data_IF_777452054815
#
_entry.id   IF_777452054815
#
_cell.length_a   1.000
_cell.length_b   1.000
_cell.length_c   1.000
_cell.angle_alpha   90.00
_cell.angle_beta   90.00
_cell.angle_gamma   90.00
#
_symmetry.space_group_name_H-M   'P 1'
#
loop_
_entity.id
_entity.type
_entity.pdbx_description
1 polymer ?
#
# COMPACT_ATOMS: atom_id res chain seq x y z
N UNK A 1 87.33 -12.06 -1.74
CA UNK A 1 87.78 -11.78 -0.12
C UNK A 1 86.97 -10.34 0.17
N UNK A 2 86.31 -10.36 0.82
CA UNK A 2 85.70 -8.73 1.38
C UNK A 2 84.17 -8.55 0.99
N UNK A 3 83.37 -9.28 2.14
CA UNK A 3 82.82 -8.28 3.31
C UNK A 3 82.23 -6.90 2.95
N UNK A 4 80.76 -7.08 3.38
CA UNK A 4 79.85 -6.50 4.04
C UNK A 4 80.31 -4.75 4.07
N UNK A 5 79.18 -3.98 3.50
CA UNK A 5 78.24 -2.84 3.92
C UNK A 5 77.36 -2.76 4.17
N UNK A 6 76.93 -2.64 5.48
CA UNK A 6 75.19 -2.15 5.87
C UNK A 6 75.49 -0.77 5.46
N UNK A 7 74.06 -0.17 5.02
CA UNK A 7 73.41 1.16 4.80
C UNK A 7 72.36 1.30 5.10
N UNK A 8 72.30 2.15 6.34
CA UNK A 8 71.16 2.38 6.94
C UNK A 8 69.81 3.17 6.35
N UNK A 9 68.80 2.61 6.27
CA UNK A 9 67.52 4.01 5.71
C UNK A 9 67.11 4.31 6.54
N UNK A 10 66.57 5.39 6.97
CA UNK A 10 65.60 6.38 7.36
C UNK A 10 64.42 6.98 6.56
N UNK A 11 63.65 7.05 7.78
CA UNK A 11 62.01 6.57 7.21
C UNK A 11 61.48 8.30 6.14
N UNK A 12 60.64 7.50 5.16
CA UNK A 12 59.87 7.86 4.52
C UNK A 12 58.25 8.36 5.60
N UNK A 13 57.62 9.36 5.45
CA UNK A 13 56.51 9.80 5.73
C UNK A 13 55.79 8.81 5.07
N UNK A 14 54.49 8.44 5.37
CA UNK A 14 53.43 8.50 4.54
C UNK A 14 52.16 8.99 4.66
N UNK A 15 51.81 9.75 4.10
CA UNK A 15 50.53 10.36 4.64
C UNK A 15 49.08 9.61 4.28
N UNK A 16 48.12 9.24 5.20
CA UNK A 16 47.15 8.83 5.21
C UNK A 16 45.86 8.92 4.21
N UNK A 17 45.82 8.19 3.70
CA UNK A 17 44.08 7.95 2.42
C UNK A 17 43.26 7.63 3.13
N UNK A 18 42.32 7.44 2.62
CA UNK A 18 41.22 6.90 3.76
C UNK A 18 40.45 5.71 3.23
N UNK A 19 40.92 4.52 3.58
CA UNK A 19 40.28 2.97 3.88
C UNK A 19 38.71 2.92 2.82
N UNK A 20 39.53 1.79 1.96
CA UNK A 20 38.93 0.94 0.85
C UNK A 20 38.47 -0.45 2.09
N UNK A 21 37.23 -0.19 1.99
CA UNK A 21 36.50 -1.76 2.85
C UNK A 21 36.33 -2.62 2.02
N UNK A 22 37.17 -3.46 2.46
CA UNK A 22 37.29 -4.95 1.81
C UNK A 22 35.78 -5.34 1.85
N UNK A 23 34.96 -5.94 0.83
CA UNK A 23 34.42 -6.91 0.89
C UNK A 23 34.73 -8.15 0.65
N UNK A 24 34.23 -8.71 2.10
CA UNK A 24 34.33 -10.24 2.30
C UNK A 24 32.95 -10.82 1.85
N UNK A 25 33.49 -11.57 0.76
CA UNK A 25 32.25 -12.83 0.55
C UNK A 25 32.05 -14.10 1.38
N UNK A 26 30.87 -13.96 2.39
CA UNK A 26 30.29 -15.12 3.07
C UNK A 26 28.97 -15.79 2.44
N UNK A 27 28.90 -16.46 2.37
CA UNK A 27 27.43 -17.59 2.00
C UNK A 27 27.00 -17.61 3.27
N UNK A 28 26.00 -17.94 3.33
CA UNK A 28 25.55 -18.56 4.43
C UNK A 28 23.42 -18.24 4.29
N UNK A 29 23.57 -19.46 4.28
CA UNK A 29 21.88 -19.82 4.59
C UNK A 29 20.64 -19.00 4.03
N UNK A 30 20.12 -19.44 3.58
CA UNK A 30 18.24 -19.04 3.13
C UNK A 30 17.57 -20.01 4.76
N UNK A 31 17.90 -19.20 5.79
CA UNK A 31 16.74 -19.43 6.70
C UNK A 31 16.68 -17.76 7.84
N UNK A 32 15.12 -17.63 7.79
CA UNK A 32 14.90 -16.64 9.12
C UNK A 32 14.57 -15.58 7.85
N UNK A 33 13.58 -15.06 7.21
CA UNK A 33 12.32 -13.95 7.17
C UNK A 33 11.11 -14.14 7.68
N UNK A 34 11.39 -13.86 8.74
CA UNK A 34 10.68 -14.15 9.80
C UNK A 34 10.10 -12.41 10.58
N UNK A 35 9.46 -11.51 9.58
CA UNK A 35 8.55 -10.10 10.16
C UNK A 35 7.28 -9.95 9.39
N UNK A 36 7.30 -10.18 8.30
CA UNK A 36 6.25 -10.13 7.57
C UNK A 36 4.85 -10.89 6.36
N UNK A 37 5.53 -12.05 6.60
CA UNK A 37 4.47 -13.44 6.28
C UNK A 37 4.32 -14.08 6.94
N UNK A 38 3.20 -13.70 8.24
CA UNK A 38 2.69 -14.70 9.17
C UNK A 38 1.73 -15.67 7.85
N UNK A 39 2.57 -16.99 8.07
CA UNK A 39 1.87 -18.16 7.66
C UNK A 39 0.40 -17.88 7.49
N UNK A 40 -0.64 -18.13 6.57
CA UNK A 40 -1.73 -18.17 6.64
C UNK A 40 -2.31 -19.57 6.71
N UNK A 41 -2.86 -20.12 7.77
CA UNK A 41 -3.13 -21.45 8.25
C UNK A 41 -4.25 -22.33 7.00
N UNK A 42 -4.39 -23.58 6.89
CA UNK A 42 -5.51 -23.95 5.59
C UNK A 42 -6.80 -23.64 6.14
N UNK A 43 -7.58 -22.95 7.29
CA UNK A 43 -8.40 -22.82 7.57
C UNK A 43 -8.65 -21.26 7.20
N UNK A 44 -7.94 -20.20 7.49
CA UNK A 44 -7.55 -19.26 7.09
C UNK A 44 -7.87 -19.38 5.31
N UNK A 45 -6.90 -19.65 4.53
CA UNK A 45 -6.90 -19.50 3.08
C UNK A 45 -8.23 -20.18 2.49
N UNK A 46 -9.24 -21.11 3.00
CA UNK A 46 -9.97 -21.89 2.52
C UNK A 46 -11.56 -21.15 2.17
N UNK A 47 -11.34 -20.09 3.48
CA UNK A 47 -12.65 -18.78 2.77
C UNK A 47 -12.54 -18.30 1.73
N UNK A 48 -11.16 -17.92 1.21
CA UNK A 48 -10.94 -16.69 0.72
C UNK A 48 -10.92 -17.11 -0.64
N UNK A 49 -11.18 -15.94 -1.69
CA UNK A 49 -11.60 -16.13 -2.71
C UNK A 49 -10.05 -16.70 -3.51
N UNK A 50 -10.06 -17.96 -4.52
CA UNK A 50 -9.01 -17.70 -5.13
C UNK A 50 -10.13 -17.77 -6.89
N UNK A 51 -9.44 -18.06 -8.07
CA UNK A 51 -9.65 -17.65 -9.00
C UNK A 51 -10.63 -19.27 -9.25
N UNK A 52 -10.41 -20.41 -9.14
CA UNK A 52 -11.81 -21.33 -9.37
C UNK A 52 -13.16 -20.73 -8.31
N UNK A 53 -12.70 -20.57 -7.23
CA UNK A 53 -14.13 -19.56 -7.13
C UNK A 53 -14.58 -18.58 -7.35
N UNK A 54 -13.97 -17.64 -7.48
CA UNK A 54 -14.51 -16.63 -8.12
C UNK A 54 -15.44 -16.62 -9.68
N UNK A 55 -14.55 -17.80 -10.71
CA UNK A 55 -15.53 -18.29 -11.62
C UNK A 55 -16.76 -19.14 -12.04
N UNK A 56 -16.89 -20.02 -10.36
CA UNK A 56 -17.38 -20.52 -10.25
C UNK A 56 -18.75 -19.89 -9.52
N UNK A 57 -18.40 -18.92 -8.93
CA UNK A 57 -19.24 -17.76 -8.22
C UNK A 57 -19.77 -16.60 -8.75
N UNK A 58 -19.11 -15.85 -9.84
CA UNK A 58 -19.00 -14.66 -10.46
C UNK A 58 -18.59 -14.77 -12.09
N UNK A 59 -19.02 -15.98 -12.50
CA UNK A 59 -18.85 -16.52 -14.09
C UNK A 59 -19.84 -16.03 -14.78
N UNK A 60 -21.08 -16.12 -14.07
CA UNK A 60 -22.46 -15.53 -15.15
C UNK A 60 -22.71 -13.93 -14.67
N UNK A 61 -23.61 -13.68 -15.61
CA UNK A 61 -24.36 -12.06 -14.85
C UNK A 61 -24.79 -12.68 -13.82
N UNK A 62 -25.63 -13.08 -13.84
CA UNK A 62 -26.74 -12.98 -13.17
C UNK A 62 -26.49 -13.63 -11.42
N UNK A 63 -25.45 -14.32 -11.61
CA UNK A 63 -24.41 -14.54 -10.29
C UNK A 63 -23.55 -13.34 -9.91
N UNK A 64 -23.02 -12.64 -10.87
CA UNK A 64 -22.50 -11.23 -10.04
C UNK A 64 -23.43 -10.15 -9.68
N UNK A 65 -24.82 -10.24 -10.60
CA UNK A 65 -25.82 -9.55 -10.08
C UNK A 65 -26.19 -9.93 -8.66
N UNK A 66 -26.39 -10.81 -8.53
CA UNK A 66 -26.88 -11.23 -6.81
C UNK A 66 -25.90 -11.37 -6.11
N UNK A 67 -24.48 -11.35 -6.41
CA UNK A 67 -23.45 -11.07 -5.64
C UNK A 67 -22.94 -9.29 -5.22
N UNK A 68 -23.59 -8.56 -6.20
CA UNK A 68 -23.46 -7.14 -6.29
C UNK A 68 -24.60 -6.50 -5.18
N UNK A 69 -25.74 -6.89 -5.54
CA UNK A 69 -26.88 -7.02 -4.16
C UNK A 69 -26.79 -7.55 -3.45
N UNK A 70 -26.24 -8.64 -2.85
CA UNK A 70 -26.15 -9.25 -1.68
C UNK A 70 -24.99 -7.92 -0.31
N UNK A 71 -23.48 -7.77 -1.66
CA UNK A 71 -22.56 -6.87 -1.19
C UNK A 71 -23.27 -5.23 -1.45
N UNK A 72 -24.81 -4.96 -1.51
CA UNK A 72 -25.02 -3.56 -1.60
C UNK A 72 -24.08 -2.90 -2.33
N UNK A 73 -23.26 -3.62 -3.49
CA UNK A 73 -22.78 -2.56 -4.66
C UNK A 73 -23.89 -1.63 -5.52
N UNK A 74 -25.33 -2.42 -5.80
CA UNK A 74 -25.94 -2.24 -6.38
C UNK A 74 -27.45 -2.27 -5.61
N UNK A 75 -28.61 -1.10 -5.55
CA UNK A 75 -29.74 -1.46 -5.28
C UNK A 75 -30.80 -2.55 -5.84
N UNK A 76 -31.11 -3.29 -5.03
CA UNK A 76 -32.15 -4.45 -5.40
C UNK A 76 -33.78 -3.64 -5.49
N UNK A 77 -33.99 -2.58 -4.87
CA UNK A 77 -35.15 -2.37 -5.21
C UNK A 77 -35.57 -0.73 -5.19
N UNK A 78 -35.67 -0.07 -5.29
CA UNK A 78 -36.51 1.34 -5.77
C UNK A 78 -37.97 1.92 -5.73
N UNK A 79 -37.97 3.04 -4.43
CA UNK A 79 -39.37 3.70 -5.09
C UNK A 79 -39.22 4.73 -6.11
N UNK A 80 -40.62 4.51 -6.90
CA UNK A 80 -40.82 5.95 -7.82
C UNK A 80 -41.05 7.21 -7.30
N UNK A 81 -40.20 8.45 -7.07
CA UNK A 81 -40.77 9.46 -6.20
C UNK A 81 -42.05 10.33 -6.46
N UNK A 82 -42.49 9.99 -7.94
CA UNK A 82 -43.78 10.25 -8.63
C UNK A 82 -44.71 9.67 -7.55
N UNK A 83 -45.14 8.20 -8.42
CA UNK A 83 -46.53 7.62 -7.57
C UNK A 83 -46.16 7.27 -6.44
N UNK A 84 -45.08 6.61 -5.51
CA UNK A 84 -44.53 6.24 -4.35
C UNK A 84 -45.14 4.56 -4.52
N UNK A 85 -44.58 3.48 -5.70
CA UNK A 85 -44.68 2.86 -6.21
C UNK A 85 -43.27 2.31 -6.11
N UNK A 86 -43.22 0.57 -5.98
CA UNK A 86 -41.67 0.24 -6.33
C UNK A 86 -42.07 0.01 -7.72
N UNK A 87 -40.55 0.19 -8.57
CA UNK A 87 -40.48 -0.06 -9.38
C UNK A 87 -39.87 -1.87 -9.97
N UNK A 88 -40.34 -1.85 -11.22
CA UNK A 88 -40.27 -3.33 -11.88
C UNK A 88 -38.80 -3.38 -12.31
N UNK A 89 -37.99 -4.14 -11.71
CA UNK A 89 -36.94 -4.73 -12.12
C UNK A 89 -37.28 -4.90 -13.40
N UNK A 90 -36.05 -4.32 -14.50
CA UNK A 90 -35.54 -4.64 -16.27
C UNK A 90 -34.65 -5.31 -16.26
N UNK A 91 -34.22 -6.24 -16.35
CA UNK A 91 -32.86 -6.87 -16.67
C UNK A 91 -33.09 -7.23 -18.37
N UNK A 92 -33.55 -7.13 -19.57
CA UNK A 92 -33.53 -7.54 -20.89
C UNK A 92 -32.83 -6.73 -21.44
N UNK A 93 -32.49 -5.31 -21.01
CA UNK A 93 -32.07 -4.32 -21.08
C UNK A 93 -29.98 -4.88 -21.45
N UNK A 94 -29.44 -4.62 -22.45
CA UNK A 94 -27.77 -5.10 -22.62
C UNK A 94 -27.20 -3.92 -21.42
N UNK A 95 -27.98 -3.28 -20.68
CA UNK A 95 -26.82 -2.30 -19.37
C UNK A 95 -26.08 -3.56 -18.44
N UNK A 96 -25.19 -2.53 -18.03
CA UNK A 96 -24.28 -3.73 -17.16
C UNK A 96 -25.48 -4.63 -15.73
N UNK A 97 -25.79 -3.63 -15.06
CA UNK A 97 -26.67 -3.87 -13.90
C UNK A 97 -28.45 -4.21 -13.98
N UNK A 98 -28.68 -3.89 -15.29
CA UNK A 98 -30.32 -3.68 -15.40
C UNK A 98 -30.60 -2.12 -14.84
N UNK A 99 -31.93 -2.03 -14.87
CA UNK A 99 -32.45 -0.95 -14.50
C UNK A 99 -33.76 -0.81 -13.81
N UNK A 100 -34.48 -0.03 -13.14
CA UNK A 100 -35.81 0.20 -12.32
C UNK A 100 -36.93 0.88 -13.45
N UNK A 101 -37.97 0.32 -13.87
CA UNK A 101 -38.96 0.91 -14.68
C UNK A 101 -39.84 0.76 -13.60
N UNK A 102 -40.46 2.32 -13.80
CA UNK A 102 -42.21 2.49 -13.28
C UNK A 102 -43.09 2.07 -14.22
N UNK A 103 -43.98 1.55 -13.50
CA UNK A 103 -45.22 0.79 -14.78
C UNK A 103 -46.05 1.95 -14.82
N UNK A 104 -46.31 2.93 -14.45
CA UNK A 104 -47.06 3.70 -14.55
C UNK A 104 -47.22 4.75 -16.08
N UNK A 105 -48.15 4.49 -16.84
CA UNK A 105 -47.56 5.71 -18.32
C UNK A 105 -47.84 6.80 -18.15
N UNK A 106 -48.29 7.23 -16.69
CA UNK A 106 -48.37 9.04 -16.41
C UNK A 106 -46.84 9.22 -16.15
N UNK A 107 -45.83 8.87 -15.52
CA UNK A 107 -44.71 8.85 -15.29
C UNK A 107 -43.58 9.28 -15.95
N UNK A 108 -43.92 10.94 -16.05
CA UNK A 108 -43.12 11.90 -16.86
C UNK A 108 -41.97 12.08 -16.71
N UNK A 109 -41.38 11.99 -15.24
CA UNK A 109 -40.37 12.25 -14.57
C UNK A 109 -39.49 11.12 -14.13
N UNK A 110 -38.70 10.56 -15.19
CA UNK A 110 -37.74 9.57 -15.00
C UNK A 110 -38.56 8.16 -14.80
N UNK A 111 -39.01 7.88 -15.45
CA UNK A 111 -39.68 6.27 -15.79
C UNK A 111 -38.73 5.39 -15.67
N UNK A 112 -37.85 5.49 -16.15
CA UNK A 112 -36.44 4.68 -16.59
C UNK A 112 -35.47 5.27 -15.54
N UNK A 113 -34.96 3.95 -14.59
CA UNK A 113 -33.48 4.80 -13.72
C UNK A 113 -32.77 3.62 -13.73
N UNK A 114 -31.37 3.99 -14.72
CA UNK A 114 -29.89 2.95 -14.15
C UNK A 114 -29.09 2.44 -13.19
N UNK A 115 -29.73 0.93 -13.11
CA UNK A 115 -29.10 0.50 -11.83
C UNK A 115 -27.87 0.58 -11.41
N UNK A 116 -27.51 1.34 -12.22
CA UNK A 116 -25.31 1.69 -12.51
C UNK A 116 -25.04 3.27 -12.21
N UNK A 117 -26.14 3.87 -12.26
CA UNK A 117 -26.01 5.36 -11.84
C UNK A 117 -25.42 5.56 -10.09
N UNK A 118 -24.48 6.76 -10.12
CA UNK A 118 -23.82 6.19 -9.16
C UNK A 118 -23.37 5.32 -8.31
N UNK A 119 -22.90 4.29 -9.27
CA UNK A 119 -22.58 2.90 -8.55
C UNK A 119 -20.68 2.80 -9.06
N UNK A 120 -20.66 1.45 -8.78
CA UNK A 120 -18.69 0.90 -9.47
C UNK A 120 -19.29 0.86 -11.00
N UNK A 121 -20.46 0.56 -11.10
CA UNK A 121 -20.53 0.05 -12.31
C UNK A 121 -21.04 1.09 -13.79
N UNK A 122 -21.36 2.02 -13.29
CA UNK A 122 -21.82 3.66 -13.80
C UNK A 122 -20.63 3.60 -15.24
N UNK A 123 -21.58 3.48 -16.25
CA UNK A 123 -20.60 3.91 -17.63
C UNK A 123 -19.40 2.56 -18.24
N UNK A 124 -19.15 1.54 -17.40
CA UNK A 124 -18.98 0.10 -17.70
C UNK A 124 -19.23 -0.42 -18.96
N UNK A 125 -18.58 -0.17 -20.12
CA UNK A 125 -18.97 -0.87 -21.48
C UNK A 125 -18.46 -2.58 -20.94
N UNK A 126 -17.55 -3.09 -20.06
CA UNK A 126 -17.85 -4.59 -19.68
C UNK A 126 -18.58 -5.18 -19.40
N UNK A 127 -18.21 -6.91 -19.29
CA UNK A 127 -19.00 -7.76 -19.01
C UNK A 127 -19.13 -7.76 -17.36
N UNK A 128 -20.33 -8.08 -16.66
CA UNK A 128 -20.23 -7.75 -14.81
C UNK A 128 -18.76 -9.22 -14.71
N UNK A 129 -18.78 -10.23 -15.50
CA UNK A 129 -18.22 -11.25 -14.91
C UNK A 129 -16.42 -10.98 -15.31
N UNK A 130 -15.76 -10.26 -16.04
CA UNK A 130 -14.31 -9.68 -16.81
C UNK A 130 -14.44 -8.14 -15.16
N UNK A 131 -15.38 -7.70 -14.81
CA UNK A 131 -15.34 -6.30 -13.84
C UNK A 131 -14.60 -7.01 -12.56
N UNK A 132 -15.47 -8.04 -12.47
CA UNK A 132 -15.08 -9.04 -10.90
C UNK A 132 -13.71 -9.18 -10.50
N UNK A 133 -13.42 -10.13 -12.10
CA UNK A 133 -11.95 -10.44 -12.42
C UNK A 133 -11.02 -9.69 -12.09
N UNK A 134 -11.21 -8.66 -12.61
CA UNK A 134 -10.36 -7.42 -12.69
C UNK A 134 -9.78 -7.01 -11.50
N UNK A 135 -10.94 -6.69 -10.56
CA UNK A 135 -10.85 -6.23 -8.73
C UNK A 135 -10.33 -7.65 -8.72
N UNK A 136 -10.84 -9.00 -8.61
CA UNK A 136 -9.73 -9.82 -8.38
C UNK A 136 -8.61 -10.08 -8.90
N UNK A 137 -8.15 -9.77 -9.85
CA UNK A 137 -6.65 -9.37 -10.03
C UNK A 137 -5.78 -8.27 -9.62
N UNK A 138 -6.26 -7.03 -9.39
CA UNK A 138 -5.78 -5.87 -8.60
C UNK A 138 -6.00 -6.61 -7.10
N UNK A 139 -6.49 -6.72 -6.80
CA UNK A 139 -7.07 -7.63 -5.27
C UNK A 139 -5.49 -8.19 -4.73
N UNK A 140 -5.03 -9.42 -5.77
CA UNK A 140 -4.13 -10.47 -5.36
C UNK A 140 -2.86 -10.14 -6.34
N UNK A 141 -2.13 -8.67 -6.62
CA UNK A 141 -1.46 -8.21 -7.56
C UNK A 141 -1.11 -9.05 -8.40
N UNK A 142 -2.08 -9.14 -8.71
CA UNK A 142 -1.75 -10.00 -10.78
C UNK A 142 -0.87 -8.98 -11.96
N UNK A 143 -0.15 -9.31 -12.30
CA UNK A 143 0.56 -8.34 -13.28
C UNK A 143 -0.47 -8.57 -14.62
N UNK A 144 -0.33 -7.45 -15.26
CA UNK A 144 -1.03 -7.92 -16.81
C UNK A 144 -1.09 -8.68 -17.76
N UNK A 145 -0.09 -8.89 -17.61
CA UNK A 145 0.23 -10.58 -18.25
C UNK A 145 -0.34 -11.87 -17.25
N UNK A 146 -0.08 -11.78 -16.76
CA UNK A 146 -1.21 -12.72 -15.07
C UNK A 146 -2.69 -12.48 -15.47
N UNK A 147 -3.06 -11.33 -15.86
CA UNK A 147 -4.55 -10.90 -15.67
C UNK A 147 -4.72 -10.99 -17.33
N UNK A 148 -4.15 -11.05 -18.34
CA UNK A 148 -4.37 -11.38 -19.49
C UNK A 148 -4.15 -13.06 -19.73
N UNK A 149 -3.29 -13.71 -19.30
CA UNK A 149 -3.08 -15.07 -19.54
C UNK A 149 -4.17 -16.04 -18.58
N UNK A 150 -4.47 -15.10 -17.22
CA UNK A 150 -5.31 -16.34 -16.69
C UNK A 150 -7.03 -15.91 -17.07
N UNK A 151 -7.11 -14.84 -17.60
CA UNK A 151 -8.50 -14.05 -17.93
C UNK A 151 -9.61 -15.44 -18.39
N UNK A 152 -10.55 -16.26 -17.80
CA UNK A 152 -11.50 -16.99 -17.57
C UNK A 152 -12.55 -16.94 -19.00
N UNK A 153 -12.94 -15.87 -19.21
CA UNK A 153 -13.53 -15.22 -20.38
C UNK A 153 -12.26 -15.14 -21.67
N UNK A 154 -11.50 -15.21 -22.16
CA UNK A 154 -10.53 -15.54 -22.96
C UNK A 154 -11.19 -16.47 -23.75
N UNK A 155 -11.78 -15.88 -25.25
CA UNK A 155 -12.07 -16.74 -26.13
C UNK A 155 -10.38 -17.34 -27.12
N UNK A 156 -10.66 -18.38 -28.11
CA UNK A 156 -9.85 -17.96 -28.79
C UNK A 156 -9.68 -17.41 -30.14
N UNK A 157 -10.73 -17.08 -29.88
CA UNK A 157 -11.14 -16.10 -31.45
C UNK A 157 -11.09 -14.76 -31.44
N UNK A 158 -10.39 -14.20 -30.40
CA UNK A 158 -10.13 -12.41 -30.43
C UNK A 158 -10.66 -11.32 -29.29
N UNK A 159 -11.31 -12.02 -28.02
CA UNK A 159 -11.62 -11.28 -27.07
C UNK A 159 -10.58 -11.47 -25.88
N UNK A 160 -9.77 -11.06 -26.03
CA UNK A 160 -8.67 -10.39 -24.57
C UNK A 160 -9.02 -9.16 -23.75
N UNK A 161 -8.39 -9.32 -23.17
CA UNK A 161 -8.68 -8.51 -22.06
C UNK A 161 -7.01 -7.18 -22.78
N UNK A 162 -7.60 -6.10 -23.03
CA UNK A 162 -6.85 -5.31 -23.48
C UNK A 162 -5.45 -4.63 -22.48
N UNK A 163 -4.38 -4.75 -22.68
CA UNK A 163 -3.28 -3.54 -21.48
C UNK A 163 -4.15 -2.30 -21.12
N UNK A 164 -4.64 -1.45 -21.96
CA UNK A 164 -5.03 -0.35 -21.51
C UNK A 164 -6.14 -0.96 -20.73
N UNK A 165 -7.08 -1.45 -20.77
CA UNK A 165 -8.34 -1.85 -19.83
C UNK A 165 -7.70 -2.12 -18.68
N UNK A 166 -6.72 -3.20 -18.21
CA UNK A 166 -6.33 -3.82 -17.18
C UNK A 166 -5.87 -2.54 -16.70
N UNK A 167 -5.32 -1.50 -17.17
CA UNK A 167 -4.63 0.07 -16.44
C UNK A 167 -5.61 0.37 -15.96
N UNK A 168 -6.43 0.63 -16.44
CA UNK A 168 -7.56 1.91 -16.27
C UNK A 168 -7.72 0.80 -15.31
N UNK A 169 -8.55 -0.41 -14.86
CA UNK A 169 -9.60 -0.87 -13.75
C UNK A 169 -8.49 -1.11 -12.71
N UNK A 170 -7.04 -0.85 -13.30
CA UNK A 170 -6.00 -0.96 -11.32
C UNK A 170 -6.21 0.38 -11.33
N UNK A 171 -6.29 1.64 -12.08
CA UNK A 171 -6.08 2.77 -11.55
C UNK A 171 -7.60 3.48 -10.53
N UNK A 172 -8.39 3.07 -10.99
CA UNK A 172 -9.87 2.86 -10.54
C UNK A 172 -9.70 2.06 -9.10
N UNK A 173 -9.19 0.76 -9.01
CA UNK A 173 -9.03 0.25 -7.66
C UNK A 173 -8.26 0.81 -6.94
N UNK A 174 -7.24 1.50 -7.29
CA UNK A 174 -6.16 2.03 -6.70
C UNK A 174 -6.75 3.31 -6.07
N UNK A 175 -7.58 4.42 -6.51
CA UNK A 175 -8.22 5.04 -6.26
C UNK A 175 -8.94 5.03 -5.17
N UNK A 176 -10.00 3.46 -5.39
CA UNK A 176 -10.57 3.48 -4.11
C UNK A 176 -10.24 3.29 -3.26
N UNK A 177 -9.13 2.52 -3.09
CA UNK A 177 -8.16 2.06 -2.03
C UNK A 177 -8.19 3.39 -1.40
N UNK A 178 -7.19 4.18 -1.70
CA UNK A 178 -6.60 5.19 -1.31
C UNK A 178 -7.77 6.00 -0.58
N UNK A 179 -8.34 6.83 -1.11
CA UNK A 179 -9.55 7.55 -0.34
C UNK A 179 -10.41 6.57 0.88
N UNK A 180 -10.50 5.04 0.71
CA UNK A 180 -11.53 4.52 2.19
C UNK A 180 -9.90 4.39 3.08
N UNK A 181 -8.87 3.95 2.79
CA UNK A 181 -7.74 3.97 3.42
C UNK A 181 -7.69 5.44 4.15
N UNK A 182 -7.61 6.11 3.29
CA UNK A 182 -7.01 7.58 4.20
C UNK A 182 -8.14 8.19 5.28
N UNK A 183 -9.07 7.80 4.67
CA UNK A 183 -10.57 7.84 5.62
C UNK A 183 -10.69 7.42 6.72
N UNK A 184 -10.33 5.86 6.53
CA UNK A 184 -10.23 5.02 7.73
C UNK A 184 -9.10 4.77 8.68
N UNK A 185 -8.11 5.72 7.96
CA UNK A 185 -6.74 6.26 9.11
C UNK A 185 -7.37 7.65 10.15
N UNK A 186 -7.97 8.63 9.57
CA UNK A 186 -8.73 9.60 10.10
C UNK A 186 -9.35 9.05 11.12
N UNK A 187 -10.14 8.23 10.65
CA UNK A 187 -11.32 7.77 11.95
C UNK A 187 -10.61 7.07 12.62
N UNK A 188 -9.62 6.50 13.05
CA UNK A 188 -8.76 5.95 13.53
C UNK A 188 -7.91 6.87 14.74
N UNK A 189 -7.53 7.83 14.33
CA UNK A 189 -6.95 8.89 14.82
C UNK A 189 -5.53 8.72 14.86
N UNK A 190 -4.84 9.02 15.87
CA UNK A 190 -3.42 9.15 16.29
C UNK A 190 -3.02 8.40 17.20
N UNK A 191 -1.76 7.89 16.60
CA UNK A 191 -1.28 6.93 17.55
C UNK A 191 0.03 7.76 18.53
N UNK A 192 0.23 5.93 19.22
CA UNK A 192 0.92 6.76 20.45
C UNK A 192 -0.15 7.67 21.67
N UNK A 193 0.50 8.48 22.33
CA UNK A 193 0.07 9.44 23.46
C UNK A 193 0.39 9.06 24.35
N UNK A 194 0.35 9.76 25.85
CA UNK A 194 0.94 9.35 27.37
C UNK A 194 1.46 8.27 27.44
N UNK A 195 1.99 8.17 27.95
CA UNK A 195 2.80 6.31 28.75
C UNK A 195 3.32 5.54 26.91
N UNK A 196 2.86 5.90 26.07
CA UNK A 196 3.21 5.07 24.34
C UNK A 196 4.79 5.71 24.07
N UNK A 197 4.93 4.86 23.29
CA UNK A 197 6.22 5.34 22.35
C UNK A 197 6.15 4.70 20.68
N UNK A 198 6.32 5.96 20.22
CA UNK A 198 6.45 6.05 18.46
C UNK A 198 8.02 5.81 18.12
N UNK A 199 8.30 4.83 17.56
CA UNK A 199 9.80 5.19 16.87
C UNK A 199 9.18 5.74 15.38
N UNK A 200 10.13 6.55 14.82
CA UNK A 200 9.85 7.46 13.65
C UNK A 200 11.34 7.26 13.26
N UNK A 201 11.51 7.18 11.57
CA UNK A 201 12.30 7.30 11.14
C UNK A 201 12.41 7.71 8.94
N UNK A 202 13.56 8.42 8.67
CA UNK A 202 13.43 8.31 7.21
C UNK A 202 13.77 7.65 6.43
N UNK A 203 13.49 7.22 5.02
CA UNK A 203 13.98 6.28 4.35
C UNK A 203 13.74 6.97 2.80
N UNK A 204 14.74 7.72 2.18
CA UNK A 204 14.74 7.58 0.71
C UNK A 204 14.72 6.36 -0.01
N UNK A 205 13.59 6.42 -1.21
CA UNK A 205 12.82 5.09 -2.04
C UNK A 205 13.11 5.93 -3.85
N UNK A 206 14.27 5.42 -3.86
CA UNK A 206 14.68 5.86 -5.31
C UNK A 206 15.82 5.01 -5.73
N UNK A 207 16.07 5.07 -7.16
CA UNK A 207 17.06 4.21 -7.81
C UNK A 207 18.88 5.17 -7.87
N UNK A 208 20.10 4.64 -7.68
CA UNK A 208 21.12 5.70 -8.26
C UNK A 208 21.40 5.22 -9.44
N UNK A 209 21.95 6.70 -9.64
CA UNK A 209 22.16 7.02 -11.56
C UNK A 209 23.67 5.81 -11.24
N UNK A 210 23.57 4.85 -12.36
CA UNK A 210 24.61 4.14 -12.66
C UNK A 210 25.04 2.80 -11.58
N UNK A 211 24.37 2.78 -10.26
CA UNK A 211 24.60 2.24 -9.29
C UNK A 211 26.11 1.75 -8.20
N UNK A 212 26.45 3.80 -8.58
CA UNK A 212 27.66 3.99 -8.10
C UNK A 212 27.49 5.67 -7.46
N UNK A 213 27.65 6.13 -6.67
CA UNK A 213 28.12 7.52 -5.82
C UNK A 213 26.47 7.82 -5.15
N UNK A 214 26.89 9.13 -4.91
CA UNK A 214 25.55 9.76 -3.97
C UNK A 214 24.89 10.37 -4.54
N UNK A 215 23.82 10.78 -5.23
CA UNK A 215 22.64 10.89 -5.51
C UNK A 215 21.57 9.81 -5.74
N UNK A 216 20.85 9.66 -5.05
CA UNK A 216 19.56 9.06 -5.31
C UNK A 216 18.38 9.88 -5.93
N UNK A 217 18.15 10.07 -7.61
CA UNK A 217 16.98 10.45 -7.59
C UNK A 217 15.63 9.51 -7.01
N UNK A 218 15.04 10.46 -6.27
CA UNK A 218 14.36 9.50 -5.31
C UNK A 218 12.96 10.24 -4.00
N UNK A 219 12.14 9.71 -3.61
CA UNK A 219 10.68 10.17 -2.58
C UNK A 219 11.27 10.18 -1.26
N UNK A 220 11.61 11.26 -0.37
CA UNK A 220 11.28 11.08 0.62
C UNK A 220 10.33 10.77 1.90
N UNK A 221 10.27 9.66 2.46
CA UNK A 221 9.46 8.85 2.93
C UNK A 221 9.30 8.78 4.79
N UNK A 222 8.83 9.61 5.38
CA UNK A 222 9.00 9.27 6.94
C UNK A 222 7.69 8.24 7.21
N UNK A 223 8.31 7.55 7.95
CA UNK A 223 7.59 6.18 8.83
C UNK A 223 7.39 6.57 10.22
N UNK A 224 6.08 6.01 10.93
CA UNK A 224 6.05 5.93 12.09
C UNK A 224 5.44 4.72 12.56
N UNK A 225 5.68 4.14 13.60
CA UNK A 225 5.36 2.82 13.87
C UNK A 225 5.14 2.94 15.65
N UNK A 226 4.00 2.60 15.91
CA UNK A 226 3.84 2.80 17.65
C UNK A 226 4.52 1.24 18.58
N UNK A 227 5.03 1.21 19.36
CA UNK A 227 5.86 -0.05 20.41
C UNK A 227 4.04 -0.45 20.65
N UNK A 228 4.64 -2.37 20.56
CA UNK A 228 3.36 -3.23 20.68
C UNK A 228 2.57 -2.92 19.47
N UNK A 229 2.52 -2.63 18.79
CA UNK A 229 0.98 -2.05 17.21
C UNK A 229 1.84 -2.53 16.43
N UNK A 230 0.99 -2.79 15.28
CA UNK A 230 1.58 -2.95 14.31
C UNK A 230 1.30 -2.05 13.62
N UNK A 231 0.26 -0.44 13.94
CA UNK A 231 -0.09 0.38 13.03
C UNK A 231 0.91 0.91 12.51
N UNK A 232 1.66 0.66 11.37
CA UNK A 232 2.77 1.33 10.43
C UNK A 232 2.28 2.91 9.92
N UNK A 233 2.80 3.69 9.95
CA UNK A 233 2.22 4.95 9.23
C UNK A 233 3.72 5.17 8.15
N UNK A 234 3.32 5.59 6.87
CA UNK A 234 4.34 6.28 5.65
C UNK A 234 3.62 7.34 5.26
N UNK A 235 4.37 8.51 5.23
CA UNK A 235 4.10 9.42 4.66
C UNK A 235 5.04 10.23 3.65
N UNK A 236 4.90 10.76 2.34
CA UNK A 236 5.94 10.78 1.61
C UNK A 236 5.97 12.21 1.70
N UNK A 237 7.68 12.76 1.98
CA UNK A 237 7.82 14.05 2.14
C UNK A 237 7.34 15.06 0.89
N UNK A 238 6.33 16.35 1.56
CA UNK A 238 6.15 17.21 0.58
C UNK A 238 7.62 18.18 -0.07
N UNK A 239 8.17 18.33 -1.47
CA UNK A 239 8.77 18.72 -2.30
C UNK A 239 10.48 17.71 -2.11
N UNK A 240 9.90 16.60 -1.31
CA UNK A 240 11.45 15.38 -1.18
C UNK A 240 12.37 16.16 -0.36
N UNK A 241 11.63 16.94 0.65
CA UNK A 241 12.18 17.68 1.60
C UNK A 241 12.10 17.13 3.26
N UNK A 242 13.46 17.16 3.63
CA UNK A 242 13.32 16.24 5.26
C UNK A 242 13.74 17.27 6.25
N UNK A 243 13.65 18.59 6.38
CA UNK A 243 13.83 19.74 7.01
C UNK A 243 12.63 19.53 8.56
N UNK A 244 13.01 20.55 9.61
CA UNK A 244 12.00 19.94 10.64
C UNK A 244 10.76 20.74 10.71
N UNK A 245 10.92 21.84 10.07
CA UNK A 245 9.32 22.64 9.17
C UNK A 245 8.54 21.18 8.38
N UNK A 246 9.12 20.49 7.48
CA UNK A 246 8.35 19.53 7.22
C UNK A 246 8.16 18.44 7.81
N UNK A 247 8.92 17.83 8.26
CA UNK A 247 8.78 16.89 9.20
C UNK A 247 7.56 16.70 10.52
N UNK A 248 7.74 17.98 11.27
CA UNK A 248 6.99 18.26 12.59
C UNK A 248 5.46 17.87 11.95
N UNK A 249 4.97 19.08 11.24
CA UNK A 249 3.79 18.68 11.03
C UNK A 249 3.97 17.19 10.46
N UNK A 250 3.72 16.72 9.67
CA UNK A 250 3.84 15.28 9.60
C UNK A 250 3.74 14.07 10.91
N UNK A 251 4.22 14.66 11.93
CA UNK A 251 4.21 13.67 13.00
C UNK A 251 3.26 14.55 13.53
N UNK A 252 3.10 15.62 14.12
CA UNK A 252 1.31 16.29 14.85
C UNK A 252 0.46 15.51 13.71
N UNK A 253 0.19 15.69 12.78
CA UNK A 253 -0.79 14.81 11.87
C UNK A 253 -0.93 13.47 12.29
N UNK A 254 -0.03 12.61 12.65
CA UNK A 254 0.14 10.94 13.20
C UNK A 254 0.29 10.96 14.17
N UNK A 255 0.71 11.36 15.08
CA UNK A 255 1.38 11.24 16.40
C UNK A 255 1.33 12.16 17.63
N UNK A 256 0.16 11.54 18.71
CA UNK A 256 -0.82 11.72 19.77
C UNK A 256 0.34 13.08 20.74
N UNK A 257 0.21 13.88 21.68
CA UNK A 257 1.01 14.79 22.10
C UNK A 257 0.97 14.22 23.36
N UNK A 258 2.52 14.14 23.80
CA UNK A 258 2.75 13.76 24.91
C UNK A 258 3.40 12.19 24.95
N UNK A 259 3.68 11.75 23.16
CA UNK A 259 4.20 10.31 22.91
C UNK A 259 5.19 10.55 23.52
N UNK A 260 6.33 9.42 23.62
CA UNK A 260 8.01 9.60 23.91
C UNK A 260 7.98 8.95 22.47
N UNK A 261 9.04 9.92 21.74
CA UNK A 261 9.11 9.40 19.95
C UNK A 261 10.79 9.23 20.60
N UNK A 262 10.94 7.77 20.00
CA UNK A 262 12.55 7.17 19.47
C UNK A 262 12.88 7.87 18.11
N UNK A 263 14.05 8.30 17.65
CA UNK A 263 14.39 8.81 16.63
C UNK A 263 16.29 8.52 16.37
N UNK A 264 16.63 8.51 15.19
CA UNK A 264 18.24 9.10 15.29
C UNK A 264 18.79 10.11 16.10
N UNK A 265 19.49 10.50 15.82
CA UNK A 265 20.41 12.09 16.30
C UNK A 265 20.23 12.95 15.25
N UNK A 266 19.40 13.17 14.22
CA UNK A 266 19.15 13.62 13.22
C UNK A 266 18.69 15.08 13.53
N UNK A 267 19.26 16.07 13.55
CA UNK A 267 18.97 17.54 13.76
C UNK A 267 17.46 17.93 13.94
N UNK A 268 17.18 17.93 13.19
CA UNK A 268 15.41 17.93 12.75
C UNK A 268 14.31 17.68 13.54
N UNK A 269 14.68 16.60 14.18
CA UNK A 269 14.21 16.16 15.48
C UNK A 269 14.41 17.07 16.83
N UNK A 270 15.43 18.10 17.30
CA UNK A 270 15.80 18.45 18.11
C UNK A 270 14.82 19.44 18.51
N UNK A 271 13.42 19.88 18.07
CA UNK A 271 12.68 20.50 18.31
C UNK A 271 11.16 19.81 18.95
N UNK A 272 11.24 18.85 18.95
CA UNK A 272 10.25 17.61 19.32
C UNK A 272 9.93 18.07 20.73
N UNK A 273 10.41 18.31 21.42
CA UNK A 273 10.47 18.87 22.85
C UNK A 273 9.41 20.05 22.91
N UNK A 274 9.90 20.86 22.23
CA UNK A 274 8.75 22.30 22.29
C UNK A 274 7.99 21.95 21.52
N UNK A 275 6.92 20.76 20.86
CA UNK A 275 5.96 20.08 20.44
C UNK A 275 5.53 19.70 21.30
N UNK A 276 5.57 19.20 22.48
CA UNK A 276 4.81 18.59 23.25
C UNK A 276 5.32 17.08 23.59
N UNK A 277 6.07 16.56 22.78
CA UNK A 277 6.87 15.02 22.53
C UNK A 277 8.06 15.17 23.90
N UNK A 278 7.90 13.91 24.18
CA UNK A 278 9.26 13.48 24.97
C UNK A 278 9.83 12.91 24.14
N UNK A 279 11.27 13.25 23.54
CA UNK A 279 12.54 12.81 22.57
C UNK A 279 13.43 11.68 23.22
N UNK A 280 13.84 10.74 22.88
CA UNK A 280 14.93 9.96 22.96
C UNK A 280 15.00 9.57 21.75
N UNK A 281 17.03 9.30 21.82
CA UNK A 281 17.63 9.62 20.34
C UNK A 281 18.17 8.08 20.57
N UNK A 282 18.64 7.63 19.54
CA UNK A 282 19.43 6.55 19.11
C UNK A 282 21.04 7.52 18.44
N UNK A 283 21.83 7.32 19.19
CA UNK A 283 22.88 7.65 18.23
C UNK A 283 24.01 6.24 17.60
N UNK A 284 23.96 5.83 16.10
CA UNK A 284 24.48 5.07 15.31
C UNK A 284 26.08 5.51 15.41
N UNK A 285 26.29 6.30 15.70
CA UNK A 285 27.77 6.77 15.78
C UNK A 285 28.47 6.13 16.69
N UNK A 286 28.09 5.68 17.95
CA UNK A 286 28.44 5.30 19.28
C UNK A 286 29.43 4.07 19.43
N UNK A 287 30.64 3.92 19.20
CA UNK A 287 31.40 3.25 18.94
C UNK A 287 31.18 1.72 20.22
N UNK A 288 30.91 2.09 21.13
CA UNK A 288 30.22 0.77 21.94
C UNK A 288 28.90 -0.26 21.55
N UNK A 289 27.95 0.66 21.51
CA UNK A 289 26.41 0.30 20.50
C UNK A 289 25.75 1.52 19.90
N UNK A 290 25.84 0.74 18.88
CA UNK A 290 25.15 2.02 17.76
C UNK A 290 23.93 1.62 16.95
N UNK A 291 22.86 0.60 18.19
CA UNK A 291 21.81 0.01 17.72
C UNK A 291 20.82 0.58 18.79
N UNK A 292 21.10 0.53 20.29
CA UNK A 292 20.81 0.59 21.44
C UNK A 292 21.10 1.64 22.44
N UNK A 293 20.89 2.96 22.67
CA UNK A 293 21.37 3.91 23.88
C UNK A 293 21.24 3.41 24.77
N UNK A 294 21.63 3.60 26.18
CA UNK A 294 22.61 2.87 27.11
C UNK A 294 21.19 2.82 28.14
N UNK A 295 19.89 3.90 27.87
CA UNK A 295 18.71 3.64 28.52
C UNK A 295 17.22 2.34 27.54
N UNK A 296 17.97 1.77 26.59
CA UNK A 296 17.61 0.85 26.16
C UNK A 296 16.48 1.30 25.05
N UNK A 297 16.83 2.68 24.55
CA UNK A 297 16.17 3.61 23.24
C UNK A 297 16.44 2.53 22.39
N UNK A 298 15.59 2.45 20.94
CA UNK A 298 15.82 2.05 19.68
C UNK A 298 14.44 2.19 18.92
N UNK A 299 15.27 2.32 17.41
CA UNK A 299 14.80 2.48 16.31
C UNK A 299 14.42 1.20 15.24
N UNK A 300 15.09 -0.12 15.73
CA UNK A 300 14.66 -1.47 15.17
C UNK A 300 13.20 -1.37 14.49
N UNK A 301 12.33 -1.19 14.84
CA UNK A 301 10.85 -1.90 14.49
C UNK A 301 10.68 -1.09 13.32
N UNK A 302 11.15 -0.02 13.71
CA UNK A 302 10.60 1.11 11.55
C UNK A 302 11.93 0.99 11.03
N UNK A 303 12.73 0.90 11.39
CA UNK A 303 14.12 0.52 10.10
C UNK A 303 14.11 -0.50 9.68
N UNK A 304 13.43 -1.84 10.54
CA UNK A 304 13.24 -3.10 9.49
C UNK A 304 12.32 -2.91 8.91
N UNK A 305 11.22 -1.67 9.06
CA UNK A 305 9.95 -1.96 7.75
C UNK A 305 10.40 -1.28 6.81
N UNK A 306 11.71 -0.53 6.66
CA UNK A 306 11.99 -0.32 4.90
C UNK A 306 13.15 -0.90 4.23
N UNK A 307 13.26 -2.37 4.35
CA UNK A 307 13.81 -3.27 3.62
C UNK A 307 12.30 -4.04 2.90
N UNK A 308 11.50 -3.95 3.68
CA UNK A 308 10.15 -4.99 3.12
C UNK A 308 9.62 -3.62 2.29
N UNK A 309 9.53 -2.52 2.80
CA UNK A 309 7.91 -1.28 2.15
C UNK A 309 9.04 -1.74 0.93
N UNK A 310 10.61 -1.31 1.05
CA UNK A 310 10.96 -1.11 -0.69
C UNK A 310 11.11 -2.22 -1.52
N UNK A 311 11.00 -3.65 -0.94
CA UNK A 311 10.64 -4.67 -1.70
C UNK A 311 9.52 -4.98 -2.75
N UNK A 312 8.73 -4.23 -2.26
CA UNK A 312 7.37 -4.05 -2.71
C UNK A 312 7.18 -3.29 -4.08
N UNK A 313 8.05 -2.61 -3.71
CA UNK A 313 8.50 -1.10 -5.20
C UNK A 313 9.26 -2.01 -6.32
N UNK A 314 10.19 -2.60 -5.32
CA UNK A 314 11.10 -3.77 -6.13
C UNK A 314 10.39 -4.26 -7.58
N UNK A 315 9.38 -5.07 -6.76
CA UNK A 315 8.94 -6.35 -7.96
C UNK A 315 8.15 -6.08 -8.72
N UNK A 316 7.94 -4.97 -9.29
CA UNK A 316 7.61 -4.34 -10.00
C UNK A 316 8.02 -3.02 -10.96
N UNK A 317 9.28 -2.83 -10.77
CA UNK A 317 10.18 -1.93 -11.08
C UNK A 317 9.45 -0.53 -11.04
N UNK A 318 8.53 -0.04 -9.93
CA UNK A 318 8.22 1.64 -9.63
C UNK A 318 8.81 2.21 -8.82
N UNK A 319 9.90 2.27 -8.92
CA UNK A 319 10.75 3.28 -7.97
C UNK A 319 10.25 4.68 -7.79
N UNK A 320 9.92 5.24 -9.01
CA UNK A 320 9.72 6.12 -9.69
C UNK A 320 8.20 6.63 -10.30
N UNK A 321 6.85 5.82 -9.63
CA UNK A 321 5.64 6.11 -10.66
C UNK A 321 5.38 7.55 -10.41
N UNK A 322 4.51 7.80 -10.80
CA UNK A 322 4.11 9.89 -11.34
C UNK A 322 3.06 9.54 -9.82
N UNK A 323 1.99 8.42 -9.49
CA UNK A 323 1.83 8.12 -8.40
C UNK A 323 2.15 7.47 -7.08
N UNK A 324 3.36 7.84 -6.94
CA UNK A 324 4.19 6.97 -5.85
C UNK A 324 3.62 6.89 -4.46
N UNK A 325 2.80 8.25 -4.21
CA UNK A 325 1.67 8.60 -3.08
C UNK A 325 0.68 7.54 -2.44
N UNK A 326 0.15 7.18 -3.98
CA UNK A 326 -1.09 6.28 -4.22
C UNK A 326 -0.23 4.62 -3.71
N UNK A 327 0.91 4.52 -4.45
CA UNK A 327 1.34 3.11 -4.52
C UNK A 327 1.65 3.10 -3.00
N UNK A 328 2.02 3.34 -1.90
CA UNK A 328 2.38 3.76 -0.95
C UNK A 328 1.49 3.73 0.17
N UNK A 329 0.22 4.35 -0.24
CA UNK A 329 -1.28 3.56 0.53
C UNK A 329 -1.45 2.50 -0.08
N UNK A 330 -1.25 2.08 -1.68
CA UNK A 330 -1.77 0.75 -1.88
C UNK A 330 -1.44 -0.56 -0.80
N UNK A 331 0.42 -0.01 -0.61
CA UNK A 331 1.00 -1.00 0.31
C UNK A 331 0.51 -0.80 1.31
N UNK A 332 0.32 0.46 1.85
CA UNK A 332 -0.15 0.52 3.92
C UNK A 332 -1.59 -0.66 3.74
N UNK A 333 -2.57 -0.41 2.57
CA UNK A 333 -3.65 -1.68 2.76
C UNK A 333 -3.65 -2.82 2.43
N UNK A 334 -2.59 -3.35 1.32
CA UNK A 334 -2.03 -4.27 1.24
C UNK A 334 -1.58 -5.33 2.41
N UNK A 335 -0.72 -4.19 3.51
CA UNK A 335 -0.22 -5.02 4.39
C UNK A 335 -1.13 -5.56 5.77
N UNK A 336 -1.67 -4.36 5.97
CA UNK A 336 -3.05 -4.21 6.84
C UNK A 336 -4.24 -5.57 6.42
N UNK A 337 -4.29 -6.34 5.32
CA UNK A 337 -4.87 -7.06 4.72
C UNK A 337 -4.23 -8.40 5.42
N UNK A 338 -2.89 -8.23 4.75
CA UNK A 338 -1.98 -9.70 5.45
C UNK A 338 -1.82 -10.03 6.85
N UNK A 339 -1.39 -8.91 7.28
CA UNK A 339 -1.67 -8.75 8.58
C UNK A 339 -2.51 -9.23 9.87
N UNK A 340 -3.82 -9.04 9.25
CA UNK A 340 -5.20 -9.13 9.97
C UNK A 340 -5.60 -10.56 8.93
N UNK A 341 -5.15 -10.93 8.21
CA UNK A 341 -5.73 -12.15 7.55
C UNK A 341 -6.59 -12.46 6.64
N UNK A 342 -7.26 -11.20 5.99
CA UNK A 342 -8.18 -11.10 5.19
C UNK A 342 -7.96 -11.55 4.30
N UNK A 343 -9.39 -11.62 3.57
CA UNK A 343 -9.26 -11.69 1.70
C UNK A 343 -8.97 -10.64 1.18
N UNK A 344 -8.13 -10.35 0.32
CA UNK A 344 -8.29 -8.90 -0.53
C UNK A 344 -9.19 -8.91 -1.36
N UNK A 345 -9.68 -9.68 -1.97
CA UNK A 345 -10.66 -9.66 -2.47
C UNK A 345 -12.27 -8.76 -2.23
N UNK A 346 -12.89 -9.28 -0.96
CA UNK A 346 -13.19 -8.94 -0.13
C UNK A 346 -13.39 -7.53 0.32
N UNK A 347 -11.73 -7.38 1.01
CA UNK A 347 -11.60 -6.16 1.20
C UNK A 347 -11.68 -4.71 0.58
N UNK A 348 -11.41 -5.30 -1.00
CA UNK A 348 -11.82 -3.92 -2.07
C UNK A 348 -12.90 -4.24 -2.64
N UNK A 349 -14.54 -5.06 -1.97
CA UNK A 349 -15.64 -5.46 -2.45
C UNK A 349 -15.89 -3.99 -1.49
N UNK A 350 -15.74 -4.30 -0.04
CA UNK A 350 -16.13 -3.22 0.92
C UNK A 350 -15.59 -1.63 0.88
N UNK A 351 -13.89 -1.84 0.23
CA UNK A 351 -13.98 -0.24 -0.08
C UNK A 351 -14.73 -0.15 -0.95
N UNK A 352 -15.10 -0.64 -2.09
CA UNK A 352 -15.93 0.10 -3.25
C UNK A 352 -17.33 0.38 -2.95
N UNK A 353 -17.93 -0.60 -2.12
CA UNK A 353 -18.80 -0.57 -1.07
C UNK A 353 -19.15 0.88 -0.23
N UNK A 354 -18.13 1.36 0.30
CA UNK A 354 -18.22 2.66 1.63
C UNK A 354 -17.67 4.15 0.33
N UNK A 355 -17.42 3.62 -0.57
CA UNK A 355 -16.82 4.98 -1.88
C UNK A 355 -18.66 5.09 -2.25
N UNK A 356 -18.75 3.90 -3.52
CA UNK A 356 -20.15 4.09 -4.21
C UNK A 356 -21.60 3.44 -3.53
N UNK A 357 -22.21 4.33 -2.39
CA UNK A 357 -23.12 4.00 -1.59
C UNK A 357 -24.35 3.97 -2.90
N UNK A 358 -25.21 3.19 -3.21
CA UNK A 358 -25.97 3.08 -4.09
C UNK A 358 -27.56 4.05 -3.71
#
# INVERSE_FOLDING_TARGET
MASSAESAAAPIENEAGPSTSHSVESGSNFEDDLYVCRHLYVGEILPMYNLPRLVRQLGTREQCLAFAEEHGLILANKMCRVHRQLMRLDLTTNTTVGAFVCSRGSCRAKSRTSRATGTWFEKSGLPLPRIFYLIYCFAHRKSHEEAIFDDPLRDETNTCLSRATITDWYSYCREVIVIYYLETQQIKGKIGGPGKIVQIDESKFGRRKYNKGRRVEGHWVLGMIEDGSEDLRLEVCPDNVRSAEVLVPLIKKHVEVGTTIHTDCWRAYDCLAEHGYHHKKVNHSDPDNPFIAADGTHTQRIESQWRVVKRFFYKDNKNHPQNFGDVIVEYLWRRNIMKNKKDPFIQLIEAIKYIYKP
#
